data_IF_834119676825
#
_entry.id   IF_834119676825
#
_cell.length_a   1.000
_cell.length_b   1.000
_cell.length_c   1.000
_cell.angle_alpha   90.00
_cell.angle_beta   90.00
_cell.angle_gamma   90.00
#
_symmetry.space_group_name_H-M   'P 1'
#
loop_
_entity.id
_entity.type
_entity.pdbx_description
1 polymer ?
#
# COMPACT_ATOMS: atom_id res chain seq x y z
N UNK A 1 3.03 11.20 8.01
CA UNK A 1 3.18 11.51 9.20
C UNK A 1 3.05 10.26 9.63
N UNK A 2 3.26 9.89 10.94
CA UNK A 2 3.77 8.25 11.65
C UNK A 2 3.48 8.69 13.17
N UNK A 3 3.14 8.05 13.91
CA UNK A 3 2.19 7.85 15.29
C UNK A 3 2.54 7.00 15.65
N UNK A 4 3.61 6.57 16.92
CA UNK A 4 3.44 5.18 17.53
C UNK A 4 2.90 5.89 19.27
N UNK A 5 2.83 4.68 19.35
CA UNK A 5 2.07 4.62 21.03
C UNK A 5 3.13 3.65 21.69
N UNK A 6 3.50 3.49 22.27
CA UNK A 6 3.94 2.00 23.18
C UNK A 6 3.79 1.84 24.72
N UNK A 7 4.00 0.66 25.12
CA UNK A 7 3.70 0.16 26.22
C UNK A 7 4.43 -0.74 26.71
N UNK A 8 4.92 -0.38 27.72
CA UNK A 8 6.35 -1.86 28.44
C UNK A 8 5.88 -1.70 29.50
N UNK A 9 6.32 -3.07 30.22
CA UNK A 9 5.94 -2.98 31.84
C UNK A 9 6.71 -4.34 32.31
N UNK A 10 7.62 -4.33 33.25
CA UNK A 10 7.85 -5.63 33.95
C UNK A 10 7.15 -6.15 35.61
N UNK A 11 6.49 -6.78 35.74
CA UNK A 11 5.92 -6.90 37.47
C UNK A 11 6.33 -8.77 37.30
N UNK A 12 7.02 -8.62 38.82
CA UNK A 12 7.40 -10.01 39.27
C UNK A 12 8.15 -10.83 38.08
N UNK A 13 6.72 -11.69 37.54
CA UNK A 13 7.29 -12.75 36.45
C UNK A 13 6.81 -12.07 35.24
N UNK A 14 6.35 -11.42 35.01
CA UNK A 14 6.09 -11.12 33.74
C UNK A 14 6.27 -10.25 33.17
N UNK A 15 6.92 -10.02 31.65
CA UNK A 15 7.31 -8.93 31.57
C UNK A 15 6.59 -8.59 29.92
N UNK A 16 6.27 -7.57 29.96
CA UNK A 16 5.22 -7.14 28.01
C UNK A 16 5.88 -6.03 27.40
N UNK A 17 5.55 -5.99 26.15
CA UNK A 17 6.10 -5.05 25.30
C UNK A 17 4.62 -4.82 24.09
N UNK A 18 3.95 -3.38 24.05
CA UNK A 18 2.92 -3.60 23.26
C UNK A 18 3.12 -2.53 22.26
N UNK A 19 2.76 -1.94 21.14
CA UNK A 19 3.44 -0.97 20.31
C UNK A 19 2.39 -0.99 19.42
N UNK A 20 1.43 -0.05 19.11
CA UNK A 20 0.88 0.50 17.74
C UNK A 20 1.86 1.68 16.79
N UNK A 21 1.60 1.26 15.67
CA UNK A 21 1.86 2.56 14.47
C UNK A 21 0.95 2.78 14.01
N UNK A 22 0.56 3.63 13.43
CA UNK A 22 0.19 4.39 12.09
C UNK A 22 0.42 5.47 11.63
N UNK A 23 0.69 4.95 10.37
CA UNK A 23 1.35 5.71 9.04
C UNK A 23 0.43 6.08 8.12
N UNK A 24 0.55 7.21 7.79
CA UNK A 24 -0.28 7.61 7.15
C UNK A 24 1.03 8.86 6.18
N UNK A 25 1.06 8.16 4.48
CA UNK A 25 2.32 8.62 3.72
C UNK A 25 1.63 9.12 2.43
N UNK A 26 1.09 10.17 1.96
CA UNK A 26 0.91 10.63 0.70
C UNK A 26 1.92 10.57 0.06
N UNK A 27 1.16 9.89 -1.60
CA UNK A 27 2.18 10.05 -2.57
C UNK A 27 2.63 11.47 -3.01
N UNK A 28 4.09 11.27 -3.34
CA UNK A 28 4.25 12.41 -4.30
C UNK A 28 3.18 12.96 -5.95
N UNK A 29 2.54 11.66 -5.83
CA UNK A 29 1.66 11.69 -7.08
C UNK A 29 0.32 11.61 -6.95
N UNK A 30 -0.52 12.62 -7.91
CA UNK A 30 -1.82 12.71 -7.49
C UNK A 30 -2.15 11.26 -7.04
N UNK A 31 -3.48 10.96 -6.41
CA UNK A 31 -4.28 9.62 -6.12
C UNK A 31 -2.91 8.48 -5.94
N UNK A 32 -1.88 9.02 -5.55
CA UNK A 32 -1.19 7.50 -4.58
C UNK A 32 -0.83 7.95 -2.99
N UNK A 33 -0.66 7.24 -2.16
CA UNK A 33 -0.45 6.77 -0.96
C UNK A 33 -0.54 5.69 -0.27
N UNK A 34 -0.13 5.53 1.09
CA UNK A 34 -0.18 4.57 1.91
C UNK A 34 -0.60 4.50 2.78
N UNK A 35 -1.73 4.13 3.57
CA UNK A 35 -2.15 3.90 4.88
C UNK A 35 -1.82 2.76 5.67
N UNK A 36 -1.04 2.64 7.00
CA UNK A 36 -0.69 1.64 7.30
C UNK A 36 -0.78 1.83 9.12
N UNK A 37 -1.10 0.73 9.62
CA UNK A 37 -1.72 0.35 10.67
C UNK A 37 -0.87 -0.91 11.05
N UNK A 38 0.16 -0.96 12.01
CA UNK A 38 0.94 -1.89 12.74
C UNK A 38 0.72 -1.76 13.82
N UNK A 39 0.46 -3.02 14.63
CA UNK A 39 0.64 -3.58 15.88
C UNK A 39 1.57 -4.74 16.27
N UNK A 40 2.23 -5.09 17.50
CA UNK A 40 3.38 -5.60 17.59
C UNK A 40 2.96 -6.43 19.68
N UNK A 41 3.07 -6.78 19.68
CA UNK A 41 3.12 -7.11 21.28
C UNK A 41 3.85 -8.65 21.74
N UNK A 42 4.88 -8.57 22.42
CA UNK A 42 5.57 -9.28 23.00
C UNK A 42 5.27 -9.12 24.38
N UNK A 43 5.20 -10.37 25.09
CA UNK A 43 4.67 -11.04 26.19
C UNK A 43 5.45 -12.39 26.74
N UNK A 44 6.09 -12.30 27.94
CA UNK A 44 6.65 -13.75 28.24
C UNK A 44 6.56 -13.37 29.77
N UNK A 45 6.21 -14.26 30.41
CA UNK A 45 5.62 -14.92 31.57
C UNK A 45 6.08 -16.00 32.32
N UNK A 46 7.15 -16.33 33.35
CA UNK A 46 7.39 -16.87 34.23
C UNK A 46 6.73 -17.22 35.22
N UNK A 47 5.98 -18.59 34.77
CA UNK A 47 4.80 -19.11 35.47
C UNK A 47 5.06 -20.12 36.73
N UNK A 48 6.49 -20.92 36.44
CA UNK A 48 7.01 -21.48 37.87
C UNK A 48 8.80 -20.99 37.14
N UNK A 49 9.38 -21.35 38.73
CA UNK A 49 10.91 -21.59 37.97
C UNK A 49 11.45 -21.94 36.90
N UNK A 50 11.05 -23.47 37.05
CA UNK A 50 11.11 -24.06 35.93
C UNK A 50 10.63 -23.82 34.25
N UNK A 51 9.17 -23.15 34.15
CA UNK A 51 8.65 -23.07 32.89
C UNK A 51 8.02 -21.64 32.73
N UNK A 52 8.51 -21.22 31.67
CA UNK A 52 8.46 -19.93 30.95
C UNK A 52 7.40 -20.02 29.70
N UNK A 53 6.28 -18.93 29.84
CA UNK A 53 5.52 -18.79 28.59
C UNK A 53 5.67 -17.71 28.47
N UNK A 54 5.39 -17.75 26.19
CA UNK A 54 5.59 -16.26 26.15
C UNK A 54 5.21 -16.38 24.51
N UNK A 55 4.51 -15.41 24.35
CA UNK A 55 3.86 -14.97 22.69
C UNK A 55 4.61 -14.13 22.54
N UNK A 56 4.50 -13.99 20.94
CA UNK A 56 5.89 -12.74 20.06
C UNK A 56 4.35 -12.96 18.80
N UNK A 57 3.99 -11.62 18.82
CA UNK A 57 2.83 -11.31 17.34
C UNK A 57 2.95 -10.24 17.09
N UNK A 58 2.62 -10.07 16.08
CA UNK A 58 2.89 -8.22 15.29
C UNK A 58 2.04 -9.00 13.83
N UNK A 59 1.41 -7.95 13.11
CA UNK A 59 0.66 -8.03 12.29
C UNK A 59 0.79 -6.24 11.68
N UNK A 60 0.07 -6.25 10.30
CA UNK A 60 -0.60 -5.08 9.91
C UNK A 60 -1.58 -5.36 9.01
N UNK A 61 -2.18 -3.97 9.10
CA UNK A 61 -3.01 -3.61 7.85
C UNK A 61 -2.46 -2.30 6.84
N UNK A 62 -2.43 -2.56 5.66
CA UNK A 62 -2.02 -1.23 4.97
C UNK A 62 -2.87 -1.66 3.74
N UNK A 63 -3.69 -0.02 3.48
CA UNK A 63 -4.10 0.49 2.57
C UNK A 63 -3.22 1.23 1.87
N UNK A 64 -2.75 0.63 0.83
CA UNK A 64 -2.34 1.78 -0.88
C UNK A 64 -3.25 1.65 -1.89
N UNK A 65 -3.51 2.90 -2.09
CA UNK A 65 -3.72 3.68 -3.50
C UNK A 65 -3.14 3.75 -4.24
N UNK A 66 -3.44 3.20 -5.42
CA UNK A 66 -2.18 3.21 -6.80
C UNK A 66 -2.86 3.55 -7.61
N UNK A 67 -2.48 5.02 -8.28
CA UNK A 67 -2.94 5.27 -9.61
C UNK A 67 -1.81 4.39 -10.48
N UNK A 68 -2.18 4.27 -12.33
CA UNK A 68 -1.04 4.21 -13.34
C UNK A 68 0.03 5.05 -13.14
N UNK A 69 1.16 4.57 -12.75
CA UNK A 69 2.54 4.75 -12.30
C UNK A 69 3.60 4.22 -13.57
N UNK A 70 2.75 3.78 -14.83
CA UNK A 70 3.31 3.40 -16.22
C UNK A 70 3.71 4.74 -16.80
N UNK A 71 3.02 5.20 -16.71
CA UNK A 71 2.84 6.92 -17.87
C UNK A 71 4.32 7.47 -16.70
N UNK A 72 4.34 7.69 -15.47
CA UNK A 72 5.57 8.42 -15.19
C UNK A 72 7.00 7.98 -15.03
N UNK A 73 6.92 6.39 -15.32
CA UNK A 73 8.58 5.83 -14.94
C UNK A 73 8.76 5.36 -16.59
N UNK A 74 7.61 5.60 -17.83
CA UNK A 74 8.14 5.42 -18.88
C UNK A 74 8.84 6.86 -19.40
N UNK A 75 9.13 6.65 -20.27
CA UNK A 75 9.81 7.64 -21.80
C UNK A 75 7.94 8.48 -21.92
N UNK A 76 7.17 8.56 -21.55
CA UNK A 76 5.99 9.34 -22.14
C UNK A 76 6.11 10.72 -21.14
N UNK A 77 6.41 11.15 -19.75
CA UNK A 77 6.90 12.19 -19.21
C UNK A 77 7.49 13.01 -19.78
N UNK A 78 8.64 12.56 -20.22
CA UNK A 78 9.90 12.85 -21.19
C UNK A 78 9.50 13.29 -22.30
N UNK A 79 8.42 12.69 -23.28
CA UNK A 79 7.66 12.64 -24.43
C UNK A 79 6.63 14.05 -24.65
N UNK A 80 6.52 14.43 -23.47
CA UNK A 80 5.21 15.09 -23.35
C UNK A 80 5.66 16.36 -24.67
N UNK A 81 4.29 16.44 -25.77
CA UNK A 81 4.58 17.19 -26.34
C UNK A 81 4.35 19.45 -25.40
N UNK A 82 5.14 20.22 -25.62
CA UNK A 82 4.94 21.55 -24.40
C UNK A 82 3.24 22.10 -24.87
N UNK A 83 2.97 21.66 -26.14
CA UNK A 83 1.62 22.17 -26.36
C UNK A 83 0.38 21.43 -25.50
N UNK A 84 0.38 20.26 -25.59
CA UNK A 84 -0.49 19.61 -24.52
C UNK A 84 -0.67 19.98 -22.95
N UNK A 85 -1.60 20.73 -22.77
CA UNK A 85 -1.79 21.06 -21.24
C UNK A 85 -2.48 20.31 -20.81
N UNK A 86 -2.22 20.11 -19.44
CA UNK A 86 -2.21 19.11 -18.62
C UNK A 86 -3.73 19.02 -18.40
N UNK A 87 -4.70 20.14 -17.71
CA UNK A 87 -5.73 20.75 -18.14
C UNK A 87 -5.93 21.52 -17.49
N UNK A 88 -7.47 22.14 -18.70
CA UNK A 88 -8.16 23.57 -18.59
C UNK A 88 -9.45 23.79 -18.67
N UNK A 89 -10.11 24.57 -17.89
CA UNK A 89 -11.87 24.80 -17.93
C UNK A 89 -12.03 23.24 -17.15
N UNK A 90 -11.46 22.59 -16.96
CA UNK A 90 -12.82 21.20 -16.59
C UNK A 90 -12.10 20.12 -17.32
N UNK A 91 -11.28 20.41 -18.22
CA UNK A 91 -11.05 19.10 -18.76
C UNK A 91 -9.30 19.10 -19.23
N UNK A 92 -9.23 17.67 -19.44
CA UNK A 92 -7.47 16.91 -20.07
C UNK A 92 -7.24 18.09 -21.33
N UNK A 93 -5.63 18.28 -21.36
CA UNK A 93 -5.41 17.89 -22.70
C UNK A 93 -5.31 17.35 -23.74
N UNK A 94 -5.48 16.71 -24.93
CA UNK A 94 -5.15 15.52 -25.68
C UNK A 94 -4.51 15.93 -26.84
N UNK A 95 -3.45 15.00 -27.65
CA UNK A 95 -3.25 15.38 -29.12
C UNK A 95 -3.86 14.70 -29.89
N UNK A 96 -4.06 15.90 -30.72
CA UNK A 96 -4.43 15.69 -31.62
C UNK A 96 -4.62 14.61 -33.42
N UNK A 97 -3.38 14.47 -33.53
CA UNK A 97 -2.81 13.64 -34.38
C UNK A 97 -2.06 12.71 -34.10
N UNK A 98 -1.34 11.30 -35.27
CA UNK A 98 -0.37 11.17 -35.10
C UNK A 98 1.32 11.70 -35.16
N UNK A 99 0.77 12.63 -36.04
CA UNK A 99 2.09 13.59 -36.64
C UNK A 99 2.29 14.53 -35.44
N UNK A 100 2.34 14.60 -34.83
CA UNK A 100 2.50 15.45 -33.38
C UNK A 100 3.68 15.23 -32.39
N UNK A 101 5.02 14.29 -32.85
CA UNK A 101 5.52 13.13 -31.97
C UNK A 101 5.04 12.81 -31.05
N UNK A 102 3.90 13.27 -30.84
CA UNK A 102 2.92 12.72 -29.44
C UNK A 102 2.57 11.27 -29.44
N UNK A 103 3.39 10.34 -29.31
CA UNK A 103 2.68 8.85 -28.96
C UNK A 103 2.46 8.86 -27.42
N UNK A 104 3.39 10.13 -26.55
CA UNK A 104 2.41 10.09 -25.00
C UNK A 104 1.24 11.20 -25.17
N UNK A 105 0.53 10.65 -24.70
CA UNK A 105 -0.46 11.03 -24.52
C UNK A 105 -0.44 12.11 -23.21
N UNK A 106 -1.27 12.80 -22.48
CA UNK A 106 -1.26 13.56 -21.38
C UNK A 106 -0.85 12.45 -20.22
N UNK A 107 0.24 12.66 -19.68
CA UNK A 107 -0.14 11.65 -18.41
C UNK A 107 -0.09 11.88 -17.50
N UNK A 108 -1.52 12.98 -16.90
CA UNK A 108 -2.45 13.05 -16.28
C UNK A 108 -3.82 12.72 -16.03
N UNK A 109 -3.57 12.88 -17.39
CA UNK A 109 -5.17 11.84 -17.95
C UNK A 109 -5.12 10.36 -18.09
N UNK A 110 -4.07 10.25 -18.46
CA UNK A 110 -3.65 8.78 -17.90
C UNK A 110 -3.07 8.39 -16.38
N UNK A 111 -3.01 8.68 -15.81
CA UNK A 111 -2.99 8.66 -14.24
C UNK A 111 -4.75 8.64 -13.44
N UNK A 112 -5.28 9.56 -14.18
CA UNK A 112 -6.14 9.72 -13.45
C UNK A 112 -7.75 8.32 -14.52
N UNK A 113 -7.42 8.34 -15.38
CA UNK A 113 -8.26 6.89 -16.14
C UNK A 113 -8.21 5.90 -15.63
N UNK A 114 -7.34 5.77 -14.36
CA UNK A 114 -7.35 4.34 -13.78
C UNK A 114 -7.34 4.61 -12.02
N UNK A 115 -8.08 3.56 -11.22
CA UNK A 115 -7.83 3.51 -9.82
C UNK A 115 -7.19 2.39 -9.67
N UNK A 116 -6.61 2.41 -8.56
CA UNK A 116 -6.36 0.81 -8.15
C UNK A 116 -5.95 1.06 -6.47
N UNK A 117 -5.95 -0.08 -6.01
CA UNK A 117 -6.03 -0.33 -4.51
C UNK A 117 -5.31 -1.74 -4.65
N UNK A 118 -4.11 -1.50 -3.21
CA UNK A 118 -3.71 -2.79 -2.71
C UNK A 118 -4.14 -3.09 -1.15
N UNK A 119 -5.00 -4.00 -0.74
CA UNK A 119 -5.27 -3.84 0.69
C UNK A 119 -4.35 -5.30 1.06
N UNK A 120 -3.43 -5.07 1.78
CA UNK A 120 -2.67 -6.34 2.47
C UNK A 120 -2.93 -5.99 3.93
N UNK A 121 -2.62 -7.47 4.11
CA UNK A 121 -2.85 -8.26 5.70
C UNK A 121 -2.25 -9.34 5.96
N UNK A 122 -1.06 -8.61 7.23
CA UNK A 122 0.23 -9.59 7.68
C UNK A 122 -0.06 -9.64 8.97
N UNK A 123 -0.08 -11.20 9.34
CA UNK A 123 0.08 -11.57 10.67
C UNK A 123 0.84 -12.32 11.05
N UNK A 124 1.14 -12.28 12.19
CA UNK A 124 2.56 -13.00 12.57
C UNK A 124 2.57 -13.71 14.39
N UNK A 125 2.25 -14.61 14.47
CA UNK A 125 2.02 -15.30 16.02
C UNK A 125 3.34 -16.43 16.40
N UNK A 126 3.72 -15.76 17.24
CA UNK A 126 4.72 -16.93 17.69
C UNK A 126 4.40 -17.49 19.35
N UNK A 127 3.99 -17.84 19.58
CA UNK A 127 3.74 -18.94 21.16
C UNK A 127 4.73 -19.82 21.00
N UNK A 128 5.87 -19.41 22.66
CA UNK A 128 6.92 -20.47 22.95
C UNK A 128 6.55 -20.63 24.29
N UNK A 129 7.13 -21.68 24.24
CA UNK A 129 7.38 -22.44 25.70
C UNK A 129 8.70 -23.03 26.12
N UNK A 130 9.37 -22.31 27.69
CA UNK A 130 10.35 -22.99 27.93
C UNK A 130 10.46 -23.98 29.13
N UNK A 131 10.94 -24.61 29.00
CA UNK A 131 11.01 -25.74 30.58
C UNK A 131 12.51 -25.88 30.62
N UNK A 132 12.96 -26.01 32.18
CA UNK A 132 14.32 -26.26 33.17
C UNK A 132 13.98 -27.34 33.65
N UNK A 133 15.04 -27.80 33.03
CA UNK A 133 15.08 -29.59 33.69
C UNK A 133 16.07 -29.89 34.31
N UNK A 134 16.24 -30.68 35.38
CA UNK A 134 17.88 -31.40 35.79
C UNK A 134 18.53 -30.18 36.10
N UNK A 135 18.49 -28.65 36.15
CA UNK A 135 19.34 -28.16 36.61
C UNK A 135 19.86 -27.31 35.07
N UNK A 136 20.76 -28.05 34.36
CA UNK A 136 21.46 -27.78 33.30
C UNK A 136 20.70 -27.64 31.93
N UNK A 137 19.38 -28.75 31.82
CA UNK A 137 18.92 -28.53 30.76
C UNK A 137 17.54 -27.60 30.50
N UNK A 138 17.49 -26.91 29.19
CA UNK A 138 16.48 -26.12 28.52
C UNK A 138 15.76 -26.70 27.33
N UNK A 139 14.67 -26.98 27.39
CA UNK A 139 13.41 -27.25 26.69
C UNK A 139 13.00 -25.69 25.84
N UNK A 140 13.14 -25.79 24.68
CA UNK A 140 12.25 -24.53 24.26
C UNK A 140 11.42 -25.09 22.83
N UNK A 141 9.63 -25.12 22.40
CA UNK A 141 9.23 -25.42 21.92
C UNK A 141 8.69 -23.95 21.51
N UNK A 142 8.63 -23.80 20.09
CA UNK A 142 8.08 -22.33 19.34
C UNK A 142 6.96 -22.96 18.12
N UNK A 143 6.45 -22.15 17.82
CA UNK A 143 4.79 -22.66 16.92
C UNK A 143 5.08 -21.22 16.35
N UNK A 144 4.99 -21.65 15.15
CA UNK A 144 4.85 -20.44 14.42
C UNK A 144 3.76 -20.07 13.01
N UNK A 145 2.91 -18.91 13.17
CA UNK A 145 1.60 -18.63 12.37
C UNK A 145 2.41 -17.89 11.18
N UNK A 146 2.50 -17.53 10.55
CA UNK A 146 2.46 -16.52 9.30
C UNK A 146 1.51 -16.69 8.07
N UNK A 147 0.22 -14.89 8.09
CA UNK A 147 -0.31 -15.45 7.31
C UNK A 147 -0.13 -13.59 6.66
N UNK A 148 -0.16 -13.91 5.20
CA UNK A 148 -0.23 -12.75 4.42
C UNK A 148 -1.61 -12.86 3.40
N UNK A 149 -2.05 -11.80 3.45
CA UNK A 149 -2.92 -11.57 2.09
C UNK A 149 -2.78 -10.56 1.50
N UNK A 150 -2.92 -10.33 0.76
CA UNK A 150 -3.05 -9.33 -0.54
C UNK A 150 -4.00 -9.12 -1.57
N UNK A 151 -5.06 -8.20 -1.48
CA UNK A 151 -6.25 -8.01 -2.46
C UNK A 151 -5.75 -6.65 -3.25
N UNK A 152 -5.84 -7.06 -4.58
CA UNK A 152 -5.99 -6.41 -5.90
C UNK A 152 -6.64 -5.78 -6.75
N UNK A 153 -6.84 -4.77 -6.47
CA UNK A 153 -8.18 -4.75 -7.39
C UNK A 153 -7.68 -3.27 -8.61
N UNK A 154 -7.57 -3.56 -9.79
CA UNK A 154 -7.90 -2.34 -10.89
C UNK A 154 -9.06 -1.93 -11.49
N UNK A 155 -9.21 -0.89 -11.63
CA UNK A 155 -10.24 -0.23 -12.81
C UNK A 155 -10.00 0.92 -13.15
N UNK A 156 -10.67 0.75 -14.77
CA UNK A 156 -10.16 1.75 -15.80
C UNK A 156 -11.61 2.47 -14.65
N UNK A 157 -11.58 4.24 -14.51
CA UNK A 157 -11.98 5.27 -14.26
C UNK A 157 -13.30 5.48 -15.42
N UNK A 158 -14.21 5.92 -15.29
CA UNK A 158 -15.06 6.64 -15.82
C UNK A 158 -14.24 7.55 -17.30
N UNK A 159 -15.01 7.35 -18.65
CA UNK A 159 -14.56 8.83 -19.58
C UNK A 159 -14.34 10.03 -19.22
N UNK A 160 -13.33 10.44 -19.63
CA UNK A 160 -13.34 12.00 -18.96
C UNK A 160 -12.97 12.50 -20.89
N UNK A 161 -13.59 14.19 -20.41
CA UNK A 161 -13.37 14.73 -21.93
C UNK A 161 -12.36 15.01 -22.25
N UNK A 162 -11.52 15.52 -23.13
CA UNK A 162 -10.09 15.88 -23.45
C UNK A 162 -10.43 16.96 -24.57
N UNK A 163 -9.68 18.08 -24.21
CA UNK A 163 -9.78 19.41 -25.34
C UNK A 163 -8.77 18.49 -26.13
N UNK A 164 -8.51 19.42 -27.28
CA UNK A 164 -8.21 18.93 -28.90
C UNK A 164 -6.47 20.08 -28.50
N UNK A 165 -5.31 19.87 -29.03
CA UNK A 165 -4.26 20.61 -28.91
C UNK A 165 -4.69 22.53 -28.90
N UNK A 166 -5.56 22.82 -30.39
CA UNK A 166 -5.88 23.73 -30.45
C UNK A 166 -6.84 24.77 -29.34
N UNK A 167 -7.55 23.49 -28.87
CA UNK A 167 -8.63 24.00 -28.13
C UNK A 167 -10.07 24.40 -28.51
N UNK A 168 -9.55 24.18 -30.24
CA UNK A 168 -11.07 24.37 -30.65
C UNK A 168 -12.04 22.78 -31.07
N UNK A 169 -11.68 21.71 -30.46
CA UNK A 169 -12.48 20.44 -30.38
C UNK A 169 -12.33 20.01 -28.87
N UNK A 170 -13.13 19.14 -28.97
CA UNK A 170 -13.28 18.32 -27.52
C UNK A 170 -13.39 17.07 -28.40
N UNK A 171 -11.91 16.31 -28.00
CA UNK A 171 -11.80 14.84 -28.19
C UNK A 171 -12.60 14.14 -27.78
N UNK A 172 -13.29 12.81 -27.38
CA UNK A 172 -14.02 11.84 -26.76
C UNK A 172 -13.79 10.69 -27.47
N UNK A 173 -13.13 9.88 -26.31
CA UNK A 173 -12.69 8.78 -26.46
C UNK A 173 -13.43 8.01 -25.73
N UNK A 174 -14.42 7.18 -26.39
CA UNK A 174 -15.45 5.67 -25.83
C UNK A 174 -14.70 5.35 -24.88
N UNK A 175 -15.06 4.86 -23.71
CA UNK A 175 -14.55 4.03 -22.40
C UNK A 175 -14.59 2.49 -23.64
N UNK A 176 -13.20 1.90 -23.25
CA UNK A 176 -12.56 0.46 -23.62
C UNK A 176 -13.33 -0.07 -22.14
N UNK A 177 -14.68 -0.23 -22.26
CA UNK A 177 -15.34 -1.25 -20.73
C UNK A 177 -14.44 -2.57 -21.04
N UNK A 178 -12.84 -2.93 -20.70
CA UNK A 178 -12.85 -4.25 -19.88
C UNK A 178 -12.30 -4.23 -18.71
N UNK A 179 -13.59 -4.44 -17.77
CA UNK A 179 -13.94 -5.51 -16.67
C UNK A 179 -12.92 -6.62 -16.46
N UNK A 180 -11.56 -5.83 -16.09
CA UNK A 180 -11.18 -7.03 -15.59
C UNK A 180 -10.82 -7.44 -14.12
N UNK A 181 -11.84 -7.65 -12.87
CA UNK A 181 -11.62 -7.68 -11.86
C UNK A 181 -11.24 -9.38 -11.78
N UNK A 182 -9.71 -9.11 -11.37
CA UNK A 182 -8.91 -10.42 -11.29
C UNK A 182 -8.67 -10.54 -9.26
N UNK A 183 -9.74 -11.49 -8.80
CA UNK A 183 -9.68 -11.96 -7.61
C UNK A 183 -8.43 -12.46 -7.25
#
# INVERSE_FOLDING_TARGET
QEHTISLTGAEKRTNYAISGTYLNNPGLVIESGVKKYYLRSDIESRVTDFLTVGMRAWGYNADQDRNNLGDMWGLNMQKVTPGVYPYYDGKYGGIETNEEDGQAGNPLLNMSNSYGYYKQNKYFVNPYIEVKFLKDFKFTANFYYDQFTNHHRWQPSDYKEQYSFNRTMTLSTPPTSTDMATY
#
